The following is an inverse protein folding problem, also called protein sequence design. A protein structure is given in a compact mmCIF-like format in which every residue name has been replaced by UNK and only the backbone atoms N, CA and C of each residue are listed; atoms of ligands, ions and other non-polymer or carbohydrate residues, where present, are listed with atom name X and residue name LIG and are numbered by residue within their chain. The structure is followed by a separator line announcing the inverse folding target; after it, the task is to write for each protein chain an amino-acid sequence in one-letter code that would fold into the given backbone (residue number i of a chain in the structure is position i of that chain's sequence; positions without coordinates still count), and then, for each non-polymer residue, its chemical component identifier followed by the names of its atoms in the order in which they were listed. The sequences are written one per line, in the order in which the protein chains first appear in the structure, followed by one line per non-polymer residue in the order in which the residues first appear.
data_IF_989668178334
#
_entry.id   IF_989668178334
#
_cell.length_a   1.000
_cell.length_b   1.000
_cell.length_c   1.000
_cell.angle_alpha   90.00
_cell.angle_beta   90.00
_cell.angle_gamma   90.00
#
_symmetry.space_group_name_H-M   'P 1'
#
loop_
_entity.id
_entity.type
_entity.pdbx_description
1 polymer ?
#
# COMPACT_ATOMS: atom_id res chain seq x y z
N UNK A 1 -25.93 28.79 17.08
CA UNK A 1 -24.90 29.02 16.02
C UNK A 1 -23.56 29.61 16.65
N UNK A 2 -22.75 28.51 16.99
CA UNK A 2 -21.63 29.07 17.66
C UNK A 2 -20.62 28.85 16.79
N UNK A 3 -19.99 29.72 16.25
CA UNK A 3 -18.95 30.18 14.99
C UNK A 3 -17.52 29.17 16.02
N UNK A 4 -16.52 28.41 15.28
CA UNK A 4 -15.26 27.42 15.65
C UNK A 4 -14.22 28.91 15.80
N UNK A 5 -14.27 28.67 17.46
CA UNK A 5 -12.99 29.61 17.79
C UNK A 5 -11.94 29.28 17.14
N UNK A 6 -11.46 30.70 16.49
CA UNK A 6 -9.99 30.49 16.05
C UNK A 6 -9.30 30.86 16.90
N UNK A 7 -7.84 29.49 16.72
CA UNK A 7 -7.01 29.49 17.54
C UNK A 7 -6.12 31.03 17.06
N UNK A 8 -5.80 32.07 17.72
CA UNK A 8 -5.11 33.00 17.37
C UNK A 8 -3.83 32.94 18.34
N UNK A 9 -2.52 32.22 17.98
CA UNK A 9 -1.18 32.35 18.40
C UNK A 9 -0.51 33.46 17.43
N UNK A 10 0.10 34.77 18.05
CA UNK A 10 -0.03 35.91 18.14
C UNK A 10 0.18 36.37 17.05
N UNK A 11 -1.04 36.68 16.85
CA UNK A 11 -1.47 37.65 15.28
C UNK A 11 -0.52 36.47 14.17
N UNK A 12 -0.31 36.20 14.10
CA UNK A 12 0.01 35.35 12.49
C UNK A 12 -0.88 34.01 12.33
N UNK A 13 -1.40 34.19 11.19
CA UNK A 13 -2.04 32.46 10.86
C UNK A 13 -1.23 32.09 10.00
N UNK A 14 -0.61 30.90 10.53
CA UNK A 14 0.42 30.59 10.29
C UNK A 14 -0.15 29.18 8.82
N UNK A 15 -1.38 29.39 8.80
CA UNK A 15 -1.84 29.10 7.66
C UNK A 15 -2.24 29.31 5.96
N UNK A 16 -1.93 30.56 6.44
CA UNK A 16 -2.39 31.17 5.30
C UNK A 16 -1.38 32.13 4.01
N UNK A 17 0.16 30.84 4.34
CA UNK A 17 0.75 31.16 3.40
C UNK A 17 1.70 29.85 3.35
N UNK A 18 1.46 28.71 3.59
CA UNK A 18 2.63 27.57 3.05
C UNK A 18 2.69 27.67 1.86
N UNK A 19 3.86 27.21 1.38
CA UNK A 19 4.32 26.83 0.05
C UNK A 19 5.20 25.64 -0.22
N UNK A 20 4.67 24.87 -1.07
CA UNK A 20 5.28 23.39 -1.36
C UNK A 20 6.75 23.37 -0.96
N UNK A 21 7.26 24.35 -1.88
CA UNK A 21 8.53 25.13 -2.00
C UNK A 21 9.24 24.71 -0.59
N UNK A 22 8.39 25.29 0.52
CA UNK A 22 9.32 25.68 2.08
C UNK A 22 9.55 23.97 2.36
N UNK A 23 8.78 23.40 1.84
CA UNK A 23 9.18 21.45 2.58
C UNK A 23 10.13 21.10 1.13
N UNK A 24 10.82 21.73 0.38
CA UNK A 24 12.04 21.09 -0.62
C UNK A 24 12.74 21.07 0.54
N UNK A 25 13.93 20.46 -0.02
CA UNK A 25 14.71 20.13 0.78
C UNK A 25 15.98 18.97 -0.31
N UNK A 26 17.59 19.51 -0.27
CA UNK A 26 18.36 18.06 -0.51
C UNK A 26 18.14 17.00 -0.32
N UNK A 27 17.83 15.74 -0.50
CA UNK A 27 18.16 14.95 0.04
C UNK A 27 18.73 13.42 -0.66
N UNK A 28 19.93 13.48 -0.38
CA UNK A 28 20.78 12.81 -1.67
C UNK A 28 20.52 11.12 -1.58
N UNK A 29 20.63 10.31 -2.33
CA UNK A 29 20.37 9.36 -2.66
C UNK A 29 20.32 8.37 -1.40
N UNK A 30 22.15 8.42 -1.01
CA UNK A 30 22.72 7.20 -0.67
C UNK A 30 22.00 7.69 1.41
N UNK A 31 21.08 8.57 1.37
CA UNK A 31 20.51 8.64 2.73
C UNK A 31 19.24 7.98 2.58
N UNK A 32 18.68 7.21 1.35
CA UNK A 32 17.52 6.70 1.00
C UNK A 32 17.73 5.00 1.09
N UNK A 33 17.36 4.36 1.98
CA UNK A 33 17.03 3.13 2.80
C UNK A 33 16.47 2.20 1.49
N UNK A 34 17.47 1.62 0.45
CA UNK A 34 16.61 0.80 -0.71
C UNK A 34 16.25 -1.13 -0.14
N UNK A 35 16.81 -1.24 1.35
CA UNK A 35 16.14 -2.38 1.81
C UNK A 35 16.35 -1.91 3.16
N UNK A 36 15.17 -2.43 4.02
CA UNK A 36 15.27 -3.31 5.23
C UNK A 36 16.19 -3.31 6.08
N UNK A 37 16.32 -2.95 7.51
CA UNK A 37 16.86 -3.74 8.39
C UNK A 37 17.07 -5.31 8.36
N UNK A 38 17.85 -5.76 8.65
CA UNK A 38 17.14 -7.38 9.23
C UNK A 38 16.60 -7.60 10.18
N UNK A 39 16.61 -7.09 11.20
CA UNK A 39 15.99 -7.10 12.30
C UNK A 39 14.28 -5.49 11.95
N UNK A 40 13.45 -6.09 12.40
CA UNK A 40 12.92 -4.25 12.12
C UNK A 40 12.30 -3.49 12.92
N UNK A 41 13.21 -4.39 14.57
CA UNK A 41 13.60 -2.82 15.68
C UNK A 41 14.89 -2.08 15.63
N UNK A 42 15.69 -2.89 14.98
CA UNK A 42 16.75 -2.40 14.82
C UNK A 42 16.89 -1.39 13.95
N UNK A 43 16.37 -1.14 12.89
CA UNK A 43 15.93 0.58 12.73
C UNK A 43 16.45 1.96 13.18
N UNK A 44 16.53 2.54 13.09
CA UNK A 44 17.08 4.42 13.70
C UNK A 44 16.20 4.82 13.56
N UNK A 45 15.79 5.23 15.12
CA UNK A 45 14.41 6.57 15.25
C UNK A 45 15.14 7.13 15.46
N UNK A 46 15.03 8.77 14.95
CA UNK A 46 14.96 9.90 15.70
C UNK A 46 13.61 10.61 16.43
N UNK A 47 14.16 11.47 17.67
CA UNK A 47 12.60 11.24 18.75
C UNK A 47 13.10 13.06 18.62
N UNK A 48 12.25 13.80 18.76
CA UNK A 48 12.00 15.00 19.12
C UNK A 48 11.12 15.33 19.77
N UNK A 49 11.39 16.16 20.63
CA UNK A 49 10.57 16.82 21.84
C UNK A 49 10.28 18.20 21.96
N UNK A 50 10.62 18.98 20.80
CA UNK A 50 10.49 20.07 20.82
C UNK A 50 11.05 21.04 21.31
N UNK A 51 12.50 20.45 21.97
CA UNK A 51 13.73 21.34 22.32
C UNK A 51 14.80 20.29 21.91
N UNK A 52 15.22 18.96 21.92
CA UNK A 52 16.15 18.40 21.60
C UNK A 52 15.93 17.45 20.58
N UNK A 53 16.94 17.15 19.61
CA UNK A 53 16.68 16.07 18.52
C UNK A 53 17.84 14.58 19.41
N UNK A 54 17.04 13.52 19.26
CA UNK A 54 17.61 12.03 19.90
C UNK A 54 17.79 11.58 19.10
N UNK A 55 19.29 10.38 18.45
CA UNK A 55 18.89 9.23 17.78
C UNK A 55 18.92 7.98 18.80
N UNK A 56 18.01 7.48 17.99
CA UNK A 56 18.36 5.81 19.21
C UNK A 56 18.09 4.99 18.10
N UNK A 57 17.49 3.45 18.82
CA UNK A 57 17.03 2.43 17.72
C UNK A 57 15.47 1.98 18.40
N UNK A 58 14.58 1.61 17.13
CA UNK A 58 13.12 1.55 17.43
C UNK A 58 12.87 0.91 18.60
N UNK A 59 13.66 -0.53 18.64
CA UNK A 59 13.48 -1.47 19.96
C UNK A 59 13.58 -0.50 21.27
N UNK A 60 14.09 0.74 21.60
CA UNK A 60 13.88 1.40 22.47
C UNK A 60 12.81 2.66 22.24
N UNK A 61 11.85 2.02 21.23
CA UNK A 61 10.50 3.30 21.35
C UNK A 61 10.18 3.64 23.02
N UNK A 62 9.79 2.35 23.58
CA UNK A 62 9.10 2.69 24.52
C UNK A 62 9.75 3.27 25.86
N UNK A 63 11.30 3.90 25.57
CA UNK A 63 11.65 4.59 26.62
C UNK A 63 10.95 6.07 26.34
N UNK A 64 10.61 6.39 25.10
CA UNK A 64 9.92 7.58 24.68
C UNK A 64 8.60 7.76 25.16
N UNK A 65 7.77 7.07 25.22
CA UNK A 65 6.20 7.25 25.36
C UNK A 65 6.08 6.99 26.90
N UNK A 66 5.25 7.96 27.41
CA UNK A 66 5.03 8.02 28.99
C UNK A 66 3.89 6.74 29.36
N UNK A 67 3.92 6.20 30.56
CA UNK A 67 2.95 5.32 30.66
C UNK A 67 1.51 6.11 30.77
N UNK A 68 0.46 4.90 30.29
CA UNK A 68 -0.73 5.42 30.55
C UNK A 68 -1.07 5.77 28.90
N UNK A 69 -0.40 5.76 27.57
CA UNK A 69 -0.53 6.07 26.22
C UNK A 69 -1.04 5.06 25.71
N UNK A 70 -2.22 5.19 24.97
CA UNK A 70 -2.11 4.12 24.00
C UNK A 70 -2.18 4.13 22.59
N UNK A 71 -1.28 3.57 21.71
CA UNK A 71 -0.94 3.70 20.57
C UNK A 71 -1.53 3.19 19.46
N UNK A 72 -2.07 4.12 18.54
CA UNK A 72 -3.04 3.66 17.00
C UNK A 72 -2.59 3.73 16.54
N UNK A 73 -2.76 2.25 15.38
CA UNK A 73 -1.73 1.75 14.71
C UNK A 73 -3.23 1.32 13.27
N UNK A 74 -2.39 1.68 12.02
CA UNK A 74 -3.49 0.96 10.91
C UNK A 74 -3.51 -0.26 10.55
N UNK A 75 -4.44 -0.99 10.68
CA UNK A 75 -3.98 -2.98 10.35
C UNK A 75 -4.31 -3.11 8.84
N UNK A 76 -4.42 -2.07 8.30
CA UNK A 76 -4.47 -2.98 7.11
C UNK A 76 -3.43 -3.35 6.00
N UNK A 77 -3.85 -4.26 5.24
CA UNK A 77 -2.96 -5.19 4.66
C UNK A 77 -2.53 -4.92 2.97
N UNK A 78 -1.49 -4.97 3.06
CA UNK A 78 -0.97 -4.52 1.70
C UNK A 78 -1.50 -6.17 0.61
N UNK A 79 -2.35 -5.18 -0.56
CA UNK A 79 -2.51 -6.60 -1.44
C UNK A 79 -1.59 -6.36 -2.64
N UNK A 80 -1.68 -7.56 -2.94
CA UNK A 80 -0.60 -7.38 -4.26
C UNK A 80 -1.02 -6.62 -5.87
N UNK A 81 -1.06 -5.20 -5.66
CA UNK A 81 -2.04 -4.85 -6.46
C UNK A 81 -1.18 -4.59 -8.51
N UNK A 82 -0.16 -4.51 -8.17
CA UNK A 82 0.37 -4.63 -9.39
C UNK A 82 0.24 -5.70 -10.13
N UNK A 83 0.01 -6.05 -11.21
CA UNK A 83 -0.14 -7.28 -12.68
C UNK A 83 0.49 -7.29 -13.43
N UNK A 84 1.40 -7.83 -14.27
CA UNK A 84 2.29 -7.83 -15.35
C UNK A 84 1.62 -8.46 -16.27
N UNK A 85 1.23 -8.24 -17.55
CA UNK A 85 0.83 -9.11 -18.59
C UNK A 85 2.03 -9.23 -19.86
N UNK A 86 1.72 -9.94 -20.31
CA UNK A 86 2.52 -10.01 -21.54
C UNK A 86 2.31 -9.30 -22.89
N UNK A 87 2.65 -8.67 -23.74
CA UNK A 87 1.88 -7.77 -25.21
C UNK A 87 1.61 -8.99 -26.23
N UNK A 88 2.33 -9.87 -26.36
CA UNK A 88 1.73 -10.50 -27.18
C UNK A 88 0.43 -11.30 -26.74
N UNK A 89 -0.40 -11.68 -26.93
CA UNK A 89 -1.80 -12.29 -26.65
C UNK A 89 -1.13 -14.04 -27.80
N UNK A 90 -0.10 -14.32 -27.84
CA UNK A 90 -0.31 -15.51 -28.55
C UNK A 90 -0.24 -16.63 -27.36
N UNK A 91 -1.40 -16.53 -27.21
CA UNK A 91 -2.13 -18.19 -26.38
C UNK A 91 -1.28 -19.32 -27.86
N UNK A 92 -0.15 -20.02 -27.18
CA UNK A 92 0.67 -21.02 -27.55
C UNK A 92 -0.68 -21.81 -27.55
N UNK A 93 0.01 -22.25 -29.09
CA UNK A 93 -1.06 -22.90 -29.83
C UNK A 93 -0.87 -24.47 -29.37
N UNK A 94 -2.27 -24.86 -28.29
CA UNK A 94 -1.33 -26.15 -27.93
C UNK A 94 -1.49 -27.11 -28.26
N UNK A 95 -1.71 -27.47 -29.51
CA UNK A 95 -2.02 -28.62 -30.29
C UNK A 95 0.11 -28.89 -30.98
N UNK A 96 0.57 -28.22 -30.79
CA UNK A 96 2.29 -28.38 -30.91
C UNK A 96 3.15 -28.22 -29.84
N UNK A 97 2.79 -28.79 -28.54
CA UNK A 97 3.77 -28.84 -27.76
C UNK A 97 4.56 -30.08 -27.39
N UNK A 98 5.70 -29.88 -27.71
CA UNK A 98 6.87 -31.34 -27.60
C UNK A 98 7.19 -31.16 -26.46
N UNK A 99 7.09 -32.36 -25.63
CA UNK A 99 7.15 -32.72 -24.52
C UNK A 99 8.76 -32.31 -24.13
N UNK A 100 8.09 -30.92 -23.01
CA UNK A 100 9.26 -30.36 -22.67
C UNK A 100 9.92 -30.86 -21.26
N UNK A 101 10.70 -31.41 -20.66
CA UNK A 101 11.96 -32.05 -20.01
C UNK A 101 12.02 -30.64 -19.14
N UNK A 102 11.23 -30.82 -17.72
CA UNK A 102 11.13 -29.48 -16.81
C UNK A 102 12.81 -29.08 -15.94
N UNK A 103 13.93 -29.42 -16.36
CA UNK A 103 14.98 -29.31 -16.24
C UNK A 103 15.89 -28.09 -16.89
N UNK A 104 15.46 -27.67 -18.10
CA UNK A 104 16.42 -26.97 -19.41
C UNK A 104 15.87 -25.44 -19.12
N UNK A 105 14.38 -25.17 -18.21
CA UNK A 105 14.08 -23.54 -18.24
C UNK A 105 15.02 -22.91 -16.82
N UNK A 106 16.03 -22.75 -16.96
CA UNK A 106 16.73 -22.05 -15.68
C UNK A 106 18.05 -21.38 -16.53
N UNK A 107 17.74 -20.17 -17.54
CA UNK A 107 19.07 -19.62 -18.24
C UNK A 107 18.71 -17.97 -17.41
N UNK A 108 20.04 -17.76 -16.62
CA UNK A 108 20.06 -16.88 -15.80
C UNK A 108 20.37 -15.33 -16.14
N UNK A 109 20.52 -15.76 -17.61
CA UNK A 109 20.62 -14.49 -18.59
C UNK A 109 19.63 -13.72 -18.97
N UNK A 110 18.44 -14.22 -18.53
CA UNK A 110 17.23 -13.66 -19.37
C UNK A 110 16.51 -12.70 -18.79
N UNK A 111 17.20 -11.79 -17.72
CA UNK A 111 17.02 -10.78 -16.70
C UNK A 111 16.84 -9.38 -17.02
N UNK A 112 17.39 -8.74 -18.31
CA UNK A 112 17.61 -7.30 -18.84
C UNK A 112 16.51 -6.77 -19.41
N UNK A 113 15.80 -7.69 -20.09
CA UNK A 113 15.27 -7.18 -21.29
C UNK A 113 13.54 -6.89 -21.16
N UNK A 114 12.95 -7.30 -19.63
CA UNK A 114 12.07 -8.01 -19.74
C UNK A 114 10.64 -6.77 -19.94
N UNK A 115 10.84 -5.70 -19.18
CA UNK A 115 9.98 -4.72 -19.02
C UNK A 115 9.87 -4.06 -20.20
N UNK A 116 10.29 -4.16 -21.40
CA UNK A 116 10.45 -3.42 -22.72
C UNK A 116 8.46 -4.36 -23.57
N UNK A 117 8.46 -5.20 -22.90
CA UNK A 117 7.05 -6.14 -23.50
C UNK A 117 5.80 -6.45 -22.47
N UNK A 118 6.02 -5.69 -21.76
CA UNK A 118 4.82 -5.90 -20.48
C UNK A 118 4.05 -4.56 -20.43
N UNK A 119 2.75 -4.69 -20.59
CA UNK A 119 1.91 -3.60 -19.88
C UNK A 119 1.54 -4.34 -18.80
N UNK A 120 1.55 -3.35 -17.59
CA UNK A 120 1.66 -3.27 -16.19
C UNK A 120 -0.11 -2.56 -15.51
N UNK A 121 -0.23 -3.36 -15.04
CA UNK A 121 -1.99 -2.88 -14.44
C UNK A 121 -1.62 -2.91 -13.17
N UNK A 122 -1.81 -1.62 -12.46
CA UNK A 122 -2.32 -1.33 -11.16
C UNK A 122 -3.13 -1.20 -10.46
N UNK A 123 -3.85 -1.88 -9.56
CA UNK A 123 -5.50 -1.84 -9.17
C UNK A 123 -5.43 -0.57 -8.07
N UNK A 124 -6.32 -0.07 -8.67
CA UNK A 124 -6.41 1.30 -7.38
C UNK A 124 -7.12 1.22 -6.33
N UNK A 125 -8.73 0.99 -6.60
CA UNK A 125 -9.83 0.66 -5.84
C UNK A 125 -10.89 0.46 -7.11
N UNK A 126 -11.42 -0.34 -6.21
CA UNK A 126 -12.96 -1.55 -7.22
C UNK A 126 -14.06 -0.37 -7.48
N UNK A 127 -14.36 -0.55 -8.68
CA UNK A 127 -15.77 0.34 -9.27
C UNK A 127 -16.87 0.23 -7.97
N UNK A 128 -17.82 1.19 -8.26
CA UNK A 128 -18.70 1.46 -6.91
C UNK A 128 -19.79 0.03 -7.25
N UNK A 129 -19.49 -0.99 -8.17
CA UNK A 129 -20.40 -2.06 -8.34
C UNK A 129 -19.68 -3.41 -7.26
N UNK A 130 -18.39 -3.18 -7.11
CA UNK A 130 -17.19 -4.20 -6.16
C UNK A 130 -16.76 -3.29 -4.73
N UNK A 131 -17.72 -1.85 -4.32
CA UNK A 131 -17.09 -1.63 -3.05
C UNK A 131 -18.12 -2.04 -2.12
N UNK A 132 -17.79 -2.46 -0.85
CA UNK A 132 -16.33 -1.96 -0.26
C UNK A 132 -15.23 -2.84 -0.97
N UNK A 133 -13.89 -2.70 -0.63
CA UNK A 133 -12.67 -3.30 -1.16
C UNK A 133 -12.96 -5.22 -1.04
N UNK A 134 -13.34 -5.56 0.32
CA UNK A 134 -13.91 -6.60 0.50
C UNK A 134 -14.77 -7.44 -0.32
N UNK A 135 -15.65 -7.00 -0.69
CA UNK A 135 -16.97 -7.49 -1.69
C UNK A 135 -15.95 -7.84 -3.10
N UNK A 136 -14.94 -6.77 -3.83
CA UNK A 136 -14.03 -6.77 -5.08
C UNK A 136 -12.97 -7.83 -4.66
N UNK A 137 -13.18 -8.31 -3.47
CA UNK A 137 -11.72 -9.82 -3.39
C UNK A 137 -12.32 -10.87 -2.95
N UNK A 138 -13.65 -10.58 -2.75
CA UNK A 138 -14.75 -11.86 -2.60
C UNK A 138 -15.13 -12.37 -4.00
N UNK A 139 -14.93 -11.37 -4.90
CA UNK A 139 -15.61 -11.51 -5.92
C UNK A 139 -15.44 -13.09 -6.86
N UNK A 140 -15.89 -13.39 -7.56
CA UNK A 140 -15.78 -14.70 -8.23
C UNK A 140 -16.07 -14.67 -9.99
N UNK A 141 -15.24 -15.32 -11.07
CA UNK A 141 -15.38 -14.85 -12.26
C UNK A 141 -14.85 -13.46 -12.84
N UNK A 142 -15.18 -12.65 -11.91
CA UNK A 142 -14.90 -11.60 -12.82
C UNK A 142 -15.08 -9.94 -11.90
N UNK A 143 -14.17 -9.11 -12.06
CA UNK A 143 -14.16 -7.80 -11.11
C UNK A 143 -13.72 -6.88 -11.67
N UNK A 144 -14.25 -5.45 -11.12
CA UNK A 144 -13.97 -4.20 -11.89
C UNK A 144 -13.44 -3.27 -11.28
N UNK A 145 -12.26 -2.78 -11.51
CA UNK A 145 -11.19 -2.44 -10.61
C UNK A 145 -10.54 -1.02 -11.27
N UNK A 146 -10.49 0.18 -10.51
CA UNK A 146 -9.79 1.41 -11.26
C UNK A 146 -8.93 0.97 -11.30
N UNK A 147 -7.61 1.28 -12.52
CA UNK A 147 -6.35 1.06 -12.67
C UNK A 147 -5.49 2.14 -13.66
N UNK A 148 -4.24 2.36 -13.00
CA UNK A 148 -3.37 2.84 -13.93
C UNK A 148 -2.58 1.76 -14.81
N UNK A 149 -2.21 1.90 -15.96
CA UNK A 149 -1.87 1.14 -16.59
C UNK A 149 -0.48 1.73 -17.33
N UNK A 150 0.52 0.99 -17.42
CA UNK A 150 2.13 1.44 -17.79
C UNK A 150 2.20 1.15 -18.81
N UNK A 151 2.10 1.55 -20.27
CA UNK A 151 2.13 1.08 -21.42
C UNK A 151 0.64 0.98 -22.34
N UNK A 152 -0.07 1.48 -21.77
CA UNK A 152 -1.57 1.42 -21.95
C UNK A 152 -1.40 1.50 -23.81
N UNK A 153 -0.81 2.78 -24.24
CA UNK A 153 -0.11 2.64 -25.97
C UNK A 153 -0.18 1.97 -26.56
N UNK A 154 0.45 0.47 -25.70
CA UNK A 154 1.41 -0.62 -26.87
C UNK A 154 0.40 -1.88 -26.08
N UNK A 155 -1.31 -1.09 -25.79
CA UNK A 155 -2.24 -2.60 -25.36
C UNK A 155 -3.07 -2.26 -26.74
N UNK A 156 -3.35 -3.10 -27.58
CA UNK A 156 -4.04 -3.16 -28.78
C UNK A 156 -5.21 -4.05 -28.73
N UNK A 157 -4.68 -4.93 -28.36
CA UNK A 157 -5.62 -6.38 -28.30
C UNK A 157 -7.13 -6.08 -27.36
N UNK A 158 -7.89 -6.80 -27.55
CA UNK A 158 -9.03 -6.51 -26.85
C UNK A 158 -9.29 -6.85 -25.16
N UNK A 159 -8.70 -7.73 -25.24
CA UNK A 159 -8.01 -8.59 -23.82
C UNK A 159 -6.86 -8.53 -23.95
N UNK A 160 -6.28 -8.91 -22.87
CA UNK A 160 -4.92 -9.10 -22.17
C UNK A 160 -5.01 -10.68 -21.16
N UNK A 161 -4.75 -11.60 -21.64
CA UNK A 161 -4.65 -12.95 -20.99
C UNK A 161 -2.94 -13.36 -20.15
N UNK A 162 -3.16 -14.33 -19.11
CA UNK A 162 -2.15 -14.44 -18.35
C UNK A 162 -2.25 -16.09 -18.05
N UNK A 163 -1.64 -16.90 -18.12
CA UNK A 163 -1.65 -18.26 -17.59
C UNK A 163 -1.61 -18.14 -15.89
N UNK A 164 -2.09 -19.15 -14.92
CA UNK A 164 -2.05 -18.88 -13.75
C UNK A 164 -2.05 -21.13 -13.52
N UNK A 165 -1.26 -20.97 -12.31
CA UNK A 165 -1.31 -22.47 -12.22
C UNK A 165 -1.97 -22.54 -10.40
N UNK A 166 -2.66 -22.63 -9.64
CA UNK A 166 -3.23 -23.04 -8.52
C UNK A 166 -3.59 -24.57 -8.09
N UNK A 167 -2.55 -25.08 -7.22
CA UNK A 167 -2.50 -26.67 -6.84
C UNK A 167 -3.23 -27.60 -7.96
N UNK A 168 -2.40 -27.76 -9.17
CA UNK A 168 -2.43 -28.09 -10.41
C UNK A 168 -3.53 -27.97 -11.22
N UNK A 169 -4.48 -26.84 -11.24
CA UNK A 169 -5.37 -26.18 -11.83
C UNK A 169 -4.54 -25.34 -12.51
N UNK A 170 -4.99 -25.32 -14.04
CA UNK A 170 -5.22 -24.36 -15.01
C UNK A 170 -5.88 -23.21 -15.08
N UNK A 171 -5.66 -21.98 -14.89
CA UNK A 171 -6.43 -20.87 -14.79
C UNK A 171 -6.29 -20.09 -15.61
N UNK A 172 -7.24 -19.51 -17.21
CA UNK A 172 -7.05 -18.24 -17.80
C UNK A 172 -7.29 -17.64 -16.97
N UNK A 173 -6.56 -16.23 -16.51
CA UNK A 173 -6.89 -14.95 -15.73
C UNK A 173 -6.70 -13.86 -17.68
N UNK A 174 -7.86 -13.28 -17.52
CA UNK A 174 -8.29 -12.28 -18.69
C UNK A 174 -8.45 -10.79 -18.19
N UNK A 175 -7.99 -9.56 -18.73
CA UNK A 175 -7.97 -8.38 -18.37
C UNK A 175 -8.49 -7.56 -19.65
N UNK A 176 -9.35 -6.51 -19.57
CA UNK A 176 -10.68 -6.45 -20.88
C UNK A 176 -10.07 -4.25 -20.10
N UNK A 177 -9.90 -3.40 -21.02
CA UNK A 177 -10.44 -1.72 -20.40
C UNK A 177 -12.05 -1.69 -21.20
N UNK A 178 -12.58 -1.79 -20.04
CA UNK A 178 -14.04 -1.43 -19.98
C UNK A 178 -14.35 0.41 -20.34
N UNK A 179 -13.54 1.39 -19.22
CA UNK A 179 -13.23 2.57 -19.97
C UNK A 179 -12.27 2.89 -19.63
N UNK A 180 -12.20 4.27 -19.71
CA UNK A 180 -11.05 5.49 -19.81
C UNK A 180 -11.66 6.83 -19.41
N UNK A 181 -11.24 6.57 -18.04
CA UNK A 181 -11.74 8.33 -17.15
C UNK A 181 -10.42 8.95 -16.79
N UNK A 182 -10.19 10.14 -16.27
CA UNK A 182 -9.67 11.20 -16.22
C UNK A 182 -8.56 10.67 -15.19
N UNK A 183 -7.09 10.31 -15.86
CA UNK A 183 -5.99 9.47 -14.93
C UNK A 183 -6.22 8.49 -14.49
N UNK A 184 -7.29 7.25 -15.12
CA UNK A 184 -7.02 6.38 -15.30
C UNK A 184 -7.98 5.13 -15.91
N UNK A 185 -7.99 3.39 -15.66
CA UNK A 185 -8.55 3.46 -16.56
C UNK A 185 -9.64 2.03 -16.26
N UNK A 186 -10.82 1.98 -16.31
CA UNK A 186 -11.49 1.35 -15.47
C UNK A 186 -11.64 -0.03 -16.33
N UNK A 187 -10.44 -1.43 -15.53
CA UNK A 187 -10.29 -2.42 -15.88
C UNK A 187 -11.28 -3.60 -15.39
N UNK A 188 -11.85 -4.39 -16.32
CA UNK A 188 -12.34 -5.84 -16.02
C UNK A 188 -11.15 -7.01 -15.82
N UNK A 189 -11.41 -7.79 -14.88
CA UNK A 189 -10.75 -9.07 -14.74
C UNK A 189 -11.70 -10.03 -15.17
N UNK A 190 -11.09 -11.04 -15.59
CA UNK A 190 -11.75 -12.06 -15.47
C UNK A 190 -11.52 -13.66 -15.37
N UNK A 191 -11.41 -14.78 -14.91
CA UNK A 191 -11.40 -15.98 -14.82
C UNK A 191 -12.07 -17.17 -15.11
N UNK A 192 -11.01 -18.36 -15.71
CA UNK A 192 -12.81 -19.41 -16.02
C UNK A 192 -12.46 -20.63 -14.63
N UNK A 193 -12.42 -20.14 -13.68
CA UNK A 193 -12.56 -20.92 -12.57
C UNK A 193 -13.72 -20.48 -11.58
N UNK A 194 -14.30 -20.84 -11.16
CA UNK A 194 -15.72 -20.74 -10.36
C UNK A 194 -15.55 -20.15 -9.06
N UNK A 195 -14.78 -21.50 -8.18
CA UNK A 195 -14.74 -21.61 -7.11
C UNK A 195 -13.33 -20.11 -6.54
N UNK A 196 -12.60 -20.35 -7.48
CA UNK A 196 -11.46 -19.43 -7.00
C UNK A 196 -11.82 -17.49 -6.95
N UNK A 197 -11.66 -17.08 -5.67
CA UNK A 197 -11.75 -15.32 -5.80
C UNK A 197 -10.56 -14.86 -6.22
N UNK A 198 -11.02 -13.37 -6.39
CA UNK A 198 -10.00 -12.89 -7.24
C UNK A 198 -9.25 -12.36 -5.90
N UNK A 199 -8.91 -12.48 -4.33
CA UNK A 199 -8.15 -12.12 -3.29
C UNK A 199 -7.05 -13.67 -4.00
N UNK A 200 -7.24 -14.53 -4.16
CA UNK A 200 -6.51 -15.79 -4.58
C UNK A 200 -6.06 -15.24 -5.97
N UNK A 201 -6.09 -15.04 -6.83
CA UNK A 201 -5.99 -14.53 -8.16
C UNK A 201 -4.90 -13.69 -7.70
N UNK A 202 -5.11 -12.30 -7.08
CA UNK A 202 -4.30 -11.02 -6.61
C UNK A 202 -3.26 -12.10 -6.37
N UNK A 203 -3.14 -12.65 -5.22
CA UNK A 203 -1.92 -13.27 -4.66
C UNK A 203 -1.32 -13.91 -5.44
N UNK A 204 -1.70 -14.62 -6.74
CA UNK A 204 -0.97 -15.31 -7.51
C UNK A 204 -0.22 -14.55 -8.16
N UNK A 205 -0.47 -13.91 -9.00
CA UNK A 205 0.00 -13.00 -9.97
C UNK A 205 0.22 -11.66 -9.78
N UNK A 206 0.23 -10.70 -8.77
CA UNK A 206 -0.19 -9.82 -8.43
C UNK A 206 2.01 -9.73 -7.68
N UNK A 207 2.49 -8.67 -7.55
CA UNK A 207 3.30 -8.14 -6.84
C UNK A 207 2.69 -6.66 -6.15
N UNK A 208 3.81 -6.94 -4.56
CA UNK A 208 3.54 -5.87 -4.01
C UNK A 208 4.19 -4.34 -4.70
N UNK A 209 3.12 -3.36 -4.78
CA UNK A 209 3.51 -2.17 -5.16
C UNK A 209 4.82 -1.45 -4.30
N UNK A 210 5.96 -1.60 -4.46
CA UNK A 210 6.89 -0.56 -3.38
C UNK A 210 6.72 1.00 -4.02
N UNK A 211 7.61 1.87 -3.16
CA UNK A 211 6.92 3.14 -3.45
C UNK A 211 8.12 3.78 -4.44
N UNK A 212 7.81 4.16 -5.48
CA UNK A 212 8.36 5.04 -6.29
C UNK A 212 9.82 5.45 -5.89
N UNK A 213 10.14 6.01 -5.01
CA UNK A 213 11.18 6.43 -4.53
C UNK A 213 12.70 4.75 -4.19
N UNK A 214 11.71 3.58 -3.87
CA UNK A 214 12.70 2.65 -3.80
C UNK A 214 13.11 1.75 -5.76
N UNK A 215 13.85 2.40 -6.09
CA UNK A 215 14.46 2.81 -7.24
C UNK A 215 15.27 0.84 -7.42
N UNK A 216 14.17 0.14 -7.26
CA UNK A 216 14.47 -1.86 -7.16
C UNK A 216 13.07 -2.22 -7.46
N UNK A 217 13.48 -3.08 -8.14
CA UNK A 217 12.53 -4.64 -8.07
C UNK A 217 11.50 -5.19 -6.96
N UNK A 218 10.21 -5.04 -6.99
CA UNK A 218 9.81 -6.47 -5.82
C UNK A 218 10.64 -7.78 -6.01
N UNK A 219 11.08 -8.75 -4.57
CA UNK A 219 11.17 -9.59 -4.38
C UNK A 219 10.35 -10.19 -3.23
N UNK A 220 10.49 -11.46 -3.19
CA UNK A 220 9.93 -12.58 -2.55
C UNK A 220 9.87 -11.94 -0.88
N UNK A 221 10.65 -11.26 -0.44
CA UNK A 221 11.17 -10.77 1.03
C UNK A 221 9.79 -9.69 1.43
N UNK A 222 9.87 -8.99 0.37
CA UNK A 222 8.98 -7.71 0.01
C UNK A 222 7.45 -8.21 0.59
N UNK A 223 7.11 -8.84 -0.11
CA UNK A 223 5.78 -9.88 0.80
C UNK A 223 5.60 -9.49 2.12
N UNK A 224 6.55 -9.66 2.97
CA UNK A 224 6.87 -9.68 4.07
C UNK A 224 7.26 -8.58 4.91
N UNK A 225 8.15 -7.89 4.66
CA UNK A 225 8.77 -6.79 4.92
C UNK A 225 8.00 -5.59 4.53
N UNK A 226 7.13 -5.71 3.61
CA UNK A 226 6.36 -4.27 3.21
C UNK A 226 4.96 -4.87 3.43
N UNK A 227 5.18 -5.19 5.01
CA UNK A 227 3.46 -5.29 5.60
C UNK A 227 4.29 -5.39 6.96
N UNK A 228 3.24 -4.83 7.87
CA UNK A 228 3.22 -4.71 9.14
C UNK A 228 2.79 -5.83 9.59
N UNK A 229 3.20 -6.22 11.03
CA UNK A 229 3.37 -7.41 11.55
C UNK A 229 2.47 -8.03 12.36
N UNK A 230 1.36 -6.70 12.51
CA UNK A 230 -0.26 -6.77 12.54
C UNK A 230 -1.71 -6.61 11.93
N UNK A 231 -0.83 -6.34 10.49
CA UNK A 231 -1.85 -6.11 9.15
C UNK A 231 -3.17 -7.33 9.05
N UNK A 232 -4.20 -7.00 9.23
CA UNK A 232 -4.94 -8.00 9.12
C UNK A 232 -5.96 -7.60 7.76
N UNK A 233 -6.69 -6.90 7.68
CA UNK A 233 -7.73 -6.07 7.10
C UNK A 233 -6.85 -5.68 5.05
N UNK A 234 -6.96 -6.71 4.41
CA UNK A 234 -6.85 -6.44 3.07
C UNK A 234 -7.57 -5.32 2.39
N UNK A 235 -6.78 -4.72 1.48
CA UNK A 235 -7.32 -3.79 0.97
C UNK A 235 -6.65 -2.43 0.00
N UNK A 236 -5.07 -2.55 1.28
CA UNK A 236 -4.64 -1.15 1.18
C UNK A 236 -3.07 -1.31 -0.20
N UNK A 237 -3.58 -0.41 -1.04
CA UNK A 237 -1.94 -0.72 -1.94
C UNK A 237 -0.93 -0.37 -1.25
N UNK A 238 -0.27 0.69 -0.27
CA UNK A 238 0.46 0.98 0.64
C UNK A 238 0.45 0.37 1.87
N UNK A 239 1.59 0.12 2.40
CA UNK A 239 1.99 -0.14 3.69
C UNK A 239 2.01 1.31 4.56
N UNK A 240 1.30 0.90 5.83
CA UNK A 240 1.45 2.32 6.76
C UNK A 240 2.63 1.86 7.38
N UNK A 241 3.76 2.93 6.88
CA UNK A 241 5.26 2.64 6.86
C UNK A 241 6.16 2.73 8.31
N UNK A 242 5.17 3.69 8.91
CA UNK A 242 5.90 3.78 10.45
C UNK A 242 5.51 2.78 11.02
N UNK A 243 4.29 2.14 10.71
CA UNK A 243 4.41 0.66 11.46
C UNK A 243 5.41 -0.10 11.08
N UNK A 244 6.16 -0.39 9.91
CA UNK A 244 6.83 -1.10 9.91
C UNK A 244 7.55 -1.98 10.54
N UNK A 245 8.55 -0.95 11.74
CA UNK A 245 9.44 -0.81 12.52
C UNK A 245 9.00 -1.83 13.79
N UNK A 246 7.89 -2.23 13.67
CA UNK A 246 7.00 -2.69 14.92
C UNK A 246 7.00 -4.06 14.95
N UNK A 247 7.87 -5.29 15.95
CA UNK A 247 7.90 -6.78 16.21
C UNK A 247 7.68 -7.04 17.60
N UNK A 248 6.96 -8.14 17.21
CA UNK A 248 6.86 -8.83 18.80
C UNK A 248 7.77 -8.50 19.81
N UNK A 249 9.03 -8.35 19.67
CA UNK A 249 10.10 -7.72 20.99
C UNK A 249 9.27 -6.76 21.14
N UNK A 250 9.66 -5.56 20.30
CA UNK A 250 9.35 -4.19 20.88
C UNK A 250 7.29 -3.87 21.62
N UNK A 251 6.78 -4.70 20.81
CA UNK A 251 4.96 -4.62 21.49
C UNK A 251 5.16 -5.16 22.75
N UNK A 252 5.80 -6.34 23.08
CA UNK A 252 6.14 -6.79 24.63
C UNK A 252 6.51 -5.54 25.71
N UNK A 253 7.66 -5.12 25.00
CA UNK A 253 8.44 -4.06 25.93
C UNK A 253 7.19 -2.66 26.19
N UNK A 254 6.74 -2.65 25.33
CA UNK A 254 5.04 -1.25 25.14
C UNK A 254 4.14 -2.02 26.34
N UNK A 255 3.71 -3.59 26.23
CA UNK A 255 2.74 -4.01 26.64
C UNK A 255 3.77 -4.07 28.68
N UNK A 256 4.64 -4.16 29.00
CA UNK A 256 5.18 -4.26 30.09
C UNK A 256 5.43 -3.03 30.82
N UNK A 257 5.44 -1.78 30.38
CA UNK A 257 5.27 -0.50 30.55
C UNK A 257 3.94 0.08 30.83
N UNK A 258 2.82 -0.71 30.29
CA UNK A 258 1.52 -0.52 30.44
C UNK A 258 1.00 0.61 29.74
N UNK A 259 1.65 -0.10 27.95
CA UNK A 259 1.13 0.86 26.99
C UNK A 259 0.47 0.17 26.34
N UNK A 260 -1.01 0.78 26.05
CA UNK A 260 -1.32 -0.34 25.31
C UNK A 260 -1.77 -0.04 23.64
N UNK A 261 -2.05 -0.90 23.02
CA UNK A 261 -2.19 -0.96 21.20
C UNK A 261 -3.67 -0.77 21.15
N UNK A 262 -4.03 0.00 20.22
CA UNK A 262 -5.18 0.04 19.37
C UNK A 262 -5.18 0.15 17.97
N UNK A 263 -6.30 -0.27 17.43
CA UNK A 263 -6.42 -0.88 15.91
C UNK A 263 -7.32 -0.02 15.17
N UNK A 264 -6.94 0.59 13.78
CA UNK A 264 -8.10 1.02 12.97
C UNK A 264 -7.83 1.00 11.78
N UNK A 265 -8.32 0.79 11.06
CA UNK A 265 -8.37 0.69 9.49
C UNK A 265 -8.44 2.24 8.69
N UNK A 266 -7.66 2.21 8.20
CA UNK A 266 -7.61 3.27 6.74
C UNK A 266 -7.13 2.55 5.63
N UNK A 267 -7.61 1.77 4.27
CA UNK A 267 -7.12 1.62 3.16
C UNK A 267 -6.58 2.63 2.46
N UNK A 268 -4.83 2.89 2.59
CA UNK A 268 -4.28 3.31 2.10
C UNK A 268 -4.35 3.33 -0.01
N UNK A 269 -4.68 4.65 -0.52
CA UNK A 269 -5.23 4.51 -1.54
C UNK A 269 -3.40 4.86 -2.79
N UNK A 270 -3.74 4.49 -4.22
CA UNK A 270 -2.60 4.93 -4.95
C UNK A 270 -2.63 6.38 -5.20
N UNK A 271 -3.15 7.26 -4.41
CA UNK A 271 -2.88 8.54 -4.27
C UNK A 271 -1.87 8.89 -3.20
N UNK A 272 -1.28 7.98 -2.24
CA UNK A 272 0.11 8.34 -1.64
C UNK A 272 1.35 7.86 -2.23
N UNK A 273 1.30 7.71 -3.69
CA UNK A 273 2.32 7.38 -4.78
C UNK A 273 2.27 8.87 -5.96
N UNK A 274 1.27 9.72 -5.67
CA UNK A 274 1.14 11.05 -6.67
C UNK A 274 2.08 11.60 -6.14
N UNK A 275 2.71 12.48 -6.63
CA UNK A 275 3.76 13.57 -6.38
C UNK A 275 2.72 14.85 -6.08
N UNK A 276 2.96 15.85 -5.20
CA UNK A 276 2.24 17.00 -5.52
C UNK A 276 3.04 17.95 -6.27
N UNK A 277 1.94 18.41 -6.98
CA UNK A 277 2.02 19.39 -8.53
C UNK A 277 1.35 20.60 -8.48
N UNK A 278 0.80 21.11 -7.30
CA UNK A 278 0.70 22.44 -6.92
C UNK A 278 1.78 22.91 -5.96
N UNK A 279 1.53 24.55 -6.20
CA UNK A 279 2.69 25.11 -5.93
C UNK A 279 2.33 25.84 -3.82
N UNK A 280 0.60 25.61 -4.10
CA UNK A 280 -0.30 26.04 -2.84
C UNK A 280 -0.62 24.72 -2.63
N UNK A 281 -0.29 24.83 -1.27
CA UNK A 281 -0.59 23.23 -0.57
C UNK A 281 -2.29 23.59 -0.39
N UNK A 282 -3.02 24.40 -0.31
CA UNK A 282 -4.46 24.62 -0.61
C UNK A 282 -4.90 24.54 -1.87
N UNK A 283 -4.62 24.06 -2.98
CA UNK A 283 -4.92 23.86 -3.87
C UNK A 283 -4.85 22.41 -4.49
N UNK A 284 -3.96 21.47 -3.47
CA UNK A 284 -3.73 20.57 -3.42
C UNK A 284 -5.37 19.39 -3.16
N UNK A 285 -5.89 18.75 -3.83
CA UNK A 285 -7.04 17.76 -4.10
C UNK A 285 -6.72 16.64 -3.74
N UNK A 286 -7.02 16.54 -2.08
CA UNK A 286 -6.81 15.41 -1.08
C UNK A 286 -7.81 14.28 -1.70
N UNK A 287 -7.07 12.63 -2.17
CA UNK A 287 -7.83 11.76 -2.26
C UNK A 287 -8.58 11.18 -1.11
N UNK A 288 -9.65 10.67 -1.39
CA UNK A 288 -10.72 9.92 0.05
C UNK A 288 -9.75 8.78 0.02
N UNK A 289 -10.31 8.27 1.10
CA UNK A 289 -9.76 6.83 1.39
C UNK A 289 -10.93 6.34 2.43
N UNK A 290 -10.83 5.03 2.33
CA UNK A 290 -12.25 4.58 3.58
C UNK A 290 -11.50 3.97 4.44
N UNK A 291 -12.04 4.11 5.62
CA UNK A 291 -12.20 4.27 7.44
C UNK A 291 -12.70 2.91 7.25
N UNK A 292 -12.37 2.14 8.56
CA UNK A 292 -13.61 1.52 9.06
C UNK A 292 -12.98 1.44 10.83
N UNK A 293 -13.35 2.29 12.02
CA UNK A 293 -12.95 2.07 13.24
C UNK A 293 -14.32 1.80 14.01
N UNK A 294 -13.78 0.60 15.34
CA UNK A 294 -15.34 -0.27 15.40
C UNK A 294 -15.63 0.79 16.68
N UNK A 295 -16.73 0.42 17.20
CA UNK A 295 -17.90 1.01 18.06
C UNK A 295 -17.08 1.43 19.13
N UNK A 296 -16.54 0.24 19.36
CA UNK A 296 -15.66 0.08 20.77
C UNK A 296 -14.10 1.54 20.95
N UNK A 297 -13.60 1.05 19.83
CA UNK A 297 -12.77 2.41 19.37
C UNK A 297 -13.23 4.04 19.73
N UNK A 298 -14.13 3.99 19.02
CA UNK A 298 -14.81 5.40 19.22
C UNK A 298 -15.46 5.73 20.77
N UNK A 299 -15.93 4.87 21.29
CA UNK A 299 -16.22 5.42 22.53
C UNK A 299 -14.93 5.36 23.64
N UNK A 300 -13.79 4.45 23.20
CA UNK A 300 -12.61 5.01 24.02
C UNK A 300 -11.71 6.33 23.52
N UNK A 301 -12.04 6.69 22.47
CA UNK A 301 -11.65 8.12 21.84
C UNK A 301 -12.40 8.97 22.64
N UNK A 302 -14.04 9.09 22.72
CA UNK A 302 -14.87 9.74 23.40
C UNK A 302 -14.61 10.14 24.62
N UNK A 303 -13.90 9.34 25.89
CA UNK A 303 -14.02 8.85 27.01
C UNK A 303 -12.33 9.54 27.51
N UNK A 304 -11.47 9.12 26.34
CA UNK A 304 -9.55 9.17 26.85
C UNK A 304 -9.09 10.70 26.12
N UNK A 305 -9.39 11.50 26.94
CA UNK A 305 -8.57 12.67 25.66
C UNK A 305 -7.24 13.28 25.61
N UNK A 306 -6.13 12.84 26.34
CA UNK A 306 -4.96 13.19 26.37
C UNK A 306 -3.46 11.97 26.30
N UNK A 307 -4.11 10.95 26.19
CA UNK A 307 -3.36 9.77 26.15
C UNK A 307 -3.28 9.28 24.85
N UNK A 308 -3.44 9.44 23.74
CA UNK A 308 -3.70 8.92 22.42
C UNK A 308 -2.30 9.42 21.47
N UNK A 309 -1.36 7.79 21.05
CA UNK A 309 -0.63 8.77 19.95
C UNK A 309 -0.98 7.84 18.64
N UNK A 310 -0.37 8.64 17.46
CA UNK A 310 -0.99 8.11 16.43
C UNK A 310 0.05 7.51 15.78
N UNK A 311 0.17 6.30 15.40
CA UNK A 311 1.34 5.61 14.63
C UNK A 311 1.33 5.72 13.39
N UNK A 312 1.94 6.71 12.59
CA UNK A 312 1.98 7.04 10.74
C UNK A 312 1.30 8.10 10.65
N UNK A 313 1.23 9.23 9.56
CA UNK A 313 0.00 10.04 9.07
C UNK A 313 -0.97 9.09 8.99
N UNK A 314 -1.49 8.21 8.40
CA UNK A 314 -2.66 7.33 8.28
C UNK A 314 -3.39 7.53 9.39
N UNK A 315 -2.89 6.67 10.77
CA UNK A 315 -3.56 7.14 11.89
C UNK A 315 -3.52 8.45 11.91
N UNK A 316 -2.75 9.07 12.17
CA UNK A 316 -2.94 10.36 12.85
C UNK A 316 -4.56 11.31 11.52
N UNK A 317 -4.78 10.76 10.33
CA UNK A 317 -6.12 11.36 9.55
C UNK A 317 -6.96 10.93 9.85
N UNK A 318 -7.03 9.33 10.41
CA UNK A 318 -8.54 8.91 11.21
C UNK A 318 -8.82 9.54 12.55
N UNK A 319 -7.72 9.36 13.18
CA UNK A 319 -8.46 9.82 14.39
C UNK A 319 -8.32 11.85 14.59
#
# INVERSE_FOLDING_TARGET
MNSPKSWHFNGFCYFCAMKMADFDYDLPDERIAYTPAAVRSDSKILVWDQTIIAEGQYKDIANYIPVGHSLFFNNSKVIAARILFDKSNDLIDLEHMPSIDAEKMIDPNLSTNSRQNKIEIFCLEPTAAFTPVQLAMQATHKVQWKCLVGGAKKWKSEFLHKELFYDHIRILLSAKKIAQEEGHFVIEFSWDHPDIVFSEIIALVGQIPLPPYIQREANETDKDRYQTTYATTEGSVAAPTAGLHFDEHVFNTLSAKGIDKKFITLHVGAGTFMPVKVDDFQDHLMHAEFIDVSVETIEYLATTSDNVIAVGTTSLRTL
#
